data_IF_923030569348
#
_entry.id   IF_923030569348
#
_cell.length_a   1.000
_cell.length_b   1.000
_cell.length_c   1.000
_cell.angle_alpha   90.00
_cell.angle_beta   90.00
_cell.angle_gamma   90.00
#
_symmetry.space_group_name_H-M   'P 1'
#
loop_
_entity.id
_entity.type
_entity.pdbx_description
1 polymer ?
#
# COMPACT_ATOMS: atom_id res chain seq x y z
N UNK A 1 11.59 -3.28 3.69
CA UNK A 1 10.80 -2.15 4.04
C UNK A 1 11.05 -2.43 6.24
N UNK A 2 10.83 -3.42 6.35
CA UNK A 2 10.76 -4.13 7.92
C UNK A 2 12.34 -3.18 8.64
N UNK A 3 13.24 -3.19 7.96
CA UNK A 3 14.17 -2.55 8.51
C UNK A 3 14.15 -0.68 8.61
N UNK A 4 13.76 -0.71 7.21
CA UNK A 4 13.97 0.75 7.10
C UNK A 4 12.96 1.24 8.60
N UNK A 5 11.77 0.35 8.97
CA UNK A 5 10.68 1.09 10.35
C UNK A 5 12.40 1.12 11.21
N UNK A 6 12.62 -0.13 11.79
CA UNK A 6 14.10 0.09 12.56
C UNK A 6 14.89 1.18 12.39
N UNK A 7 15.22 1.59 11.11
CA UNK A 7 16.19 2.67 11.19
C UNK A 7 15.47 4.14 11.46
N UNK A 8 14.41 4.16 11.43
CA UNK A 8 13.57 5.25 11.81
C UNK A 8 13.44 5.78 13.13
N UNK A 9 13.88 4.78 14.17
CA UNK A 9 13.44 4.26 14.98
C UNK A 9 14.86 4.69 15.96
N UNK A 10 15.63 3.70 15.14
CA UNK A 10 17.04 4.34 15.37
C UNK A 10 17.56 6.01 15.41
N UNK A 11 17.26 6.48 14.41
CA UNK A 11 17.20 7.68 14.12
C UNK A 11 16.44 9.25 15.08
N UNK A 12 15.54 8.69 15.06
CA UNK A 12 14.20 9.82 15.70
C UNK A 12 14.12 9.44 17.16
N UNK A 13 14.56 8.47 17.66
CA UNK A 13 14.45 8.06 18.96
C UNK A 13 12.96 7.78 19.54
N UNK A 14 11.68 8.07 18.34
CA UNK A 14 10.01 7.34 18.63
C UNK A 14 10.29 6.40 17.67
N UNK A 15 9.33 5.30 18.37
CA UNK A 15 8.27 4.78 17.46
C UNK A 15 7.74 4.95 16.00
N UNK A 16 8.24 3.38 14.84
CA UNK A 16 7.72 3.83 13.82
C UNK A 16 6.42 4.70 13.76
N UNK A 17 5.41 4.24 14.49
CA UNK A 17 3.85 4.25 14.41
C UNK A 17 4.02 5.90 14.67
N UNK A 18 4.23 6.55 15.78
CA UNK A 18 4.07 7.88 15.95
C UNK A 18 5.08 8.53 15.43
N UNK A 19 6.46 8.29 14.88
CA UNK A 19 6.59 8.99 13.63
C UNK A 19 6.05 9.31 12.56
N UNK A 20 5.64 8.01 11.84
CA UNK A 20 4.90 8.34 10.28
C UNK A 20 3.55 8.92 10.70
N UNK A 21 2.52 8.49 12.15
CA UNK A 21 1.65 9.43 11.91
C UNK A 21 1.67 10.96 12.73
N UNK A 22 2.61 11.84 13.23
CA UNK A 22 3.05 12.93 12.96
C UNK A 22 3.69 13.75 11.98
N UNK A 23 4.80 13.24 11.31
CA UNK A 23 5.49 13.53 10.12
C UNK A 23 4.37 13.35 8.91
N UNK A 24 4.01 12.32 8.18
CA UNK A 24 2.78 11.72 7.17
C UNK A 24 1.91 11.83 7.20
N UNK A 25 1.11 11.31 8.11
CA UNK A 25 -0.71 11.19 7.92
C UNK A 25 -1.15 12.63 8.91
N UNK A 26 -0.39 13.40 9.73
CA UNK A 26 -1.74 14.51 10.26
C UNK A 26 -1.10 15.25 9.43
N UNK A 27 -0.20 15.74 8.49
CA UNK A 27 0.35 16.67 7.88
C UNK A 27 -0.71 16.88 6.46
N UNK A 28 -1.25 15.64 6.44
CA UNK A 28 -2.53 14.79 5.15
C UNK A 28 -3.60 14.69 5.57
N UNK A 29 -3.83 15.17 6.72
CA UNK A 29 -5.27 14.98 7.59
C UNK A 29 -5.98 13.06 7.35
N UNK A 30 -4.76 12.24 7.29
CA UNK A 30 -5.44 11.06 7.16
C UNK A 30 -5.02 10.10 8.47
N UNK A 31 -5.68 10.81 9.69
CA UNK A 31 -5.65 10.63 11.41
C UNK A 31 -6.48 9.21 11.79
N UNK A 32 -6.96 8.67 11.14
CA UNK A 32 -7.37 7.44 11.39
C UNK A 32 -6.78 6.17 11.00
N UNK A 33 -5.22 6.10 10.41
CA UNK A 33 -4.75 5.72 9.87
C UNK A 33 -3.43 4.72 10.98
N UNK A 34 -3.78 3.69 11.32
CA UNK A 34 -2.49 2.94 12.43
C UNK A 34 -2.20 1.68 12.47
N UNK A 35 -1.41 1.25 13.14
CA UNK A 35 -1.06 -0.25 13.14
C UNK A 35 -1.78 -1.21 13.59
N UNK A 36 -2.39 -1.99 12.81
CA UNK A 36 -3.29 -3.27 13.37
C UNK A 36 -2.97 -4.23 14.38
N UNK A 37 -3.11 -5.32 14.58
CA UNK A 37 -3.61 -6.31 15.77
C UNK A 37 -3.61 -7.64 14.70
N UNK A 38 -2.97 -8.60 15.28
CA UNK A 38 -3.12 -9.60 14.30
C UNK A 38 -4.46 -10.78 15.08
N UNK A 39 -4.18 -10.48 16.33
CA UNK A 39 -5.69 -11.44 16.96
C UNK A 39 -7.06 -11.26 16.61
N UNK A 40 -7.87 -11.61 16.37
CA UNK A 40 -9.44 -10.96 16.03
C UNK A 40 -9.71 -9.89 17.22
N UNK A 41 -9.23 -10.62 18.51
CA UNK A 41 -10.02 -9.96 19.95
C UNK A 41 -8.91 -8.09 19.85
N UNK A 42 -7.93 -8.26 19.41
CA UNK A 42 -7.17 -7.21 19.03
C UNK A 42 -7.77 -5.78 18.05
N UNK A 43 -8.74 -6.23 16.70
CA UNK A 43 -9.34 -5.59 16.60
C UNK A 43 -9.80 -4.27 17.09
N UNK A 44 -9.34 -3.13 16.17
CA UNK A 44 -10.03 -1.86 16.43
C UNK A 44 -11.71 -1.88 16.13
N UNK A 45 -12.08 -1.15 16.97
CA UNK A 45 -13.54 -0.80 16.40
C UNK A 45 -13.75 -0.02 14.93
N UNK A 46 -14.52 -0.66 14.15
CA UNK A 46 -14.71 -0.55 12.84
C UNK A 46 -14.05 -1.04 11.83
N UNK A 47 -13.32 -1.67 12.51
CA UNK A 47 -12.13 -2.88 11.59
C UNK A 47 -13.08 -3.74 10.73
N UNK A 48 -12.77 -3.93 9.62
CA UNK A 48 -13.51 -4.80 8.99
C UNK A 48 -12.90 -6.57 9.20
N UNK A 49 -14.04 -7.48 9.28
CA UNK A 49 -13.46 -9.07 9.41
C UNK A 49 -12.73 -9.01 8.06
N UNK A 50 -11.44 -10.00 8.09
CA UNK A 50 -10.95 -10.38 7.22
C UNK A 50 -11.18 -11.91 6.64
N UNK A 51 -11.41 -12.55 6.10
CA UNK A 51 -11.42 -13.65 4.73
C UNK A 51 -10.82 -14.35 4.37
N UNK A 52 -10.71 -15.58 4.54
CA UNK A 52 -9.56 -16.91 3.59
C UNK A 52 -10.17 -17.73 4.35
N UNK A 53 -10.32 -18.84 3.21
CA UNK A 53 -11.19 -20.21 3.48
C UNK A 53 -9.81 -20.77 3.95
N UNK A 54 -8.31 -20.72 3.83
CA UNK A 54 -7.65 -21.60 4.89
C UNK A 54 -7.28 -21.50 6.45
N UNK A 55 -6.61 -22.61 7.07
CA UNK A 55 -6.15 -22.08 7.89
C UNK A 55 -4.41 -22.48 8.09
N UNK A 56 -3.78 -22.06 9.25
CA UNK A 56 -2.50 -22.03 9.49
C UNK A 56 -1.81 -22.32 10.63
N UNK A 57 -0.81 -22.55 10.97
CA UNK A 57 -0.79 -22.45 12.31
C UNK A 57 -0.11 -21.36 12.81
N UNK A 58 -0.55 -21.18 14.43
CA UNK A 58 -0.43 -20.04 14.90
C UNK A 58 1.32 -20.04 15.29
N UNK A 59 1.76 -18.82 14.95
CA UNK A 59 3.09 -18.35 15.43
C UNK A 59 3.54 -17.61 16.83
N UNK A 60 2.03 -17.51 17.57
CA UNK A 60 2.01 -16.86 19.08
C UNK A 60 2.40 -17.94 19.73
N UNK A 61 2.97 -17.58 21.15
CA UNK A 61 3.35 -18.49 22.18
C UNK A 61 2.39 -19.18 22.95
N UNK A 62 1.18 -18.55 23.02
CA UNK A 62 0.07 -18.66 23.65
C UNK A 62 -0.41 -19.76 22.86
N UNK A 63 -0.84 -20.18 21.64
CA UNK A 63 -1.38 -21.31 21.31
C UNK A 63 -0.55 -22.05 19.83
N UNK A 64 0.94 -21.93 20.35
CA UNK A 64 2.03 -22.01 19.29
C UNK A 64 1.92 -23.69 18.45
N UNK A 65 1.68 -23.53 16.93
CA UNK A 65 1.62 -24.84 16.31
C UNK A 65 0.09 -24.98 16.11
N UNK A 66 -1.28 -24.27 16.90
CA UNK A 66 -2.55 -24.40 17.32
C UNK A 66 -2.80 -24.15 15.35
N UNK A 67 -4.12 -24.76 15.37
CA UNK A 67 -4.79 -24.35 13.63
C UNK A 67 -5.46 -23.22 14.19
N UNK A 68 -5.17 -22.19 13.22
CA UNK A 68 -6.19 -20.85 13.27
C UNK A 68 -6.25 -20.30 12.12
N UNK A 69 -7.51 -19.63 12.21
CA UNK A 69 -7.80 -18.78 10.46
C UNK A 69 -6.44 -17.85 10.38
N UNK A 70 -6.67 -18.35 8.91
CA UNK A 70 -5.05 -17.26 8.27
C UNK A 70 -4.92 -16.01 9.00
N UNK A 71 -5.75 -15.67 8.71
CA UNK A 71 -5.62 -13.58 9.10
C UNK A 71 -5.57 -13.50 10.86
N UNK A 72 -5.56 -14.56 11.33
CA UNK A 72 -6.05 -14.00 12.40
C UNK A 72 -4.75 -14.99 13.47
N UNK A 73 -3.80 -15.11 13.27
CA UNK A 73 -2.53 -15.80 13.73
C UNK A 73 -1.67 -16.64 13.21
N UNK A 74 -1.71 -16.73 12.13
CA UNK A 74 -1.00 -17.83 10.95
C UNK A 74 0.53 -16.92 10.86
N UNK A 75 0.64 -15.53 11.04
CA UNK A 75 1.29 -14.98 10.70
C UNK A 75 1.58 -13.68 12.17
N UNK A 76 2.53 -12.41 12.15
CA UNK A 76 2.57 -11.89 13.17
C UNK A 76 2.89 -10.56 12.48
N UNK A 77 1.48 -9.65 12.60
CA UNK A 77 1.17 -8.37 11.63
C UNK A 77 2.16 -7.24 12.85
N UNK A 78 2.20 -7.59 13.70
CA UNK A 78 2.41 -6.72 14.58
C UNK A 78 4.08 -6.61 14.34
N UNK A 79 5.10 -7.84 13.81
CA UNK A 79 6.30 -7.77 13.30
C UNK A 79 6.35 -7.09 12.25
N UNK A 80 5.32 -7.24 11.34
CA UNK A 80 5.62 -6.31 9.80
C UNK A 80 5.26 -4.80 10.00
N UNK A 81 5.00 -4.24 10.78
CA UNK A 81 4.36 -3.05 10.85
C UNK A 81 5.12 -1.95 9.92
N UNK A 82 6.06 -1.62 9.49
CA UNK A 82 6.58 -0.57 8.47
C UNK A 82 6.93 -1.85 6.97
N UNK A 83 6.08 -2.95 6.78
CA UNK A 83 6.14 -3.47 5.85
C UNK A 83 4.56 -3.91 5.51
N UNK A 84 3.54 -3.24 5.76
CA UNK A 84 2.03 -3.43 5.52
C UNK A 84 1.32 -3.82 6.39
N UNK A 85 1.33 -3.25 7.78
CA UNK A 85 1.30 -3.56 9.34
C UNK A 85 -0.09 -2.25 9.40
N UNK A 86 -0.13 -1.20 8.29
CA UNK A 86 -0.78 -0.57 8.59
C UNK A 86 -2.80 -0.91 8.02
N UNK A 87 -3.43 -0.46 9.48
CA UNK A 87 -4.64 -0.27 9.06
C UNK A 87 -5.43 1.26 8.33
N UNK A 88 -6.57 1.42 7.34
CA UNK A 88 -6.72 2.24 6.61
C UNK A 88 -8.00 2.09 5.92
N UNK A 89 -8.46 3.63 6.29
CA UNK A 89 -9.74 3.68 5.04
C UNK A 89 -9.31 3.95 3.57
N UNK A 90 -10.09 3.48 3.15
CA UNK A 90 -10.07 4.24 1.48
C UNK A 90 -9.92 5.61 1.05
N UNK A 91 -10.71 6.47 1.90
CA UNK A 91 -10.48 7.78 2.26
C UNK A 91 -8.81 8.33 2.30
N UNK A 92 -8.67 7.53 3.91
CA UNK A 92 -7.62 7.88 4.04
C UNK A 92 -6.36 7.36 3.04
N UNK A 93 -6.28 6.48 2.87
CA UNK A 93 -5.67 6.32 1.70
C UNK A 93 -5.58 7.12 0.20
N UNK A 94 -6.83 7.84 -0.08
CA UNK A 94 -6.90 8.49 -1.45
C UNK A 94 -6.18 10.36 -0.84
N UNK A 95 -6.50 10.35 0.39
CA UNK A 95 -5.84 11.49 0.90
C UNK A 95 -4.15 11.25 0.89
N UNK A 96 -3.22 10.03 1.43
CA UNK A 96 -2.06 9.60 0.96
C UNK A 96 -1.95 9.99 -0.35
N UNK A 97 -2.39 9.45 -1.86
CA UNK A 97 -2.43 9.53 -2.51
C UNK A 97 -2.58 11.03 -3.62
N UNK A 98 -3.39 11.79 -2.90
CA UNK A 98 -3.36 13.12 -3.19
C UNK A 98 -2.17 14.21 -2.61
N UNK A 99 -1.93 13.91 -1.71
CA UNK A 99 -0.72 14.68 -1.11
C UNK A 99 0.41 14.65 -2.27
N UNK A 100 0.51 13.90 -3.68
CA UNK A 100 1.84 14.36 -4.25
C UNK A 100 1.27 14.72 -5.59
N UNK A 101 -0.38 14.67 -5.63
CA UNK A 101 -0.26 15.60 -6.49
C UNK A 101 0.05 16.45 -7.02
N UNK A 102 0.50 17.28 -6.40
CA UNK A 102 1.14 18.83 -6.94
C UNK A 102 2.96 18.47 -6.30
N UNK A 103 3.57 17.93 -6.47
CA UNK A 103 5.01 17.96 -6.29
C UNK A 103 5.29 19.46 -5.05
N UNK A 104 5.35 20.36 -5.58
CA UNK A 104 5.61 21.76 -4.93
C UNK A 104 5.15 22.28 -3.76
N UNK A 105 3.81 21.58 -4.06
CA UNK A 105 3.03 21.87 -2.47
C UNK A 105 2.74 21.30 -1.12
N UNK A 106 3.63 19.52 -1.64
CA UNK A 106 3.37 18.42 -1.01
C UNK A 106 4.03 18.72 0.43
N UNK A 107 2.83 18.48 1.30
CA UNK A 107 3.20 18.66 2.73
C UNK A 107 4.18 17.82 3.48
N UNK A 108 4.56 16.75 3.14
CA UNK A 108 5.18 15.31 3.28
C UNK A 108 6.90 15.15 2.93
N UNK A 109 7.12 15.59 1.63
CA UNK A 109 7.97 15.50 1.15
C UNK A 109 8.45 16.53 0.09
N UNK A 110 9.53 16.89 -0.16
CA UNK A 110 10.28 18.20 -0.97
C UNK A 110 10.04 17.79 -2.94
N UNK A 111 9.83 18.14 -3.39
CA UNK A 111 9.22 18.51 -4.66
C UNK A 111 10.75 17.31 -5.64
N UNK A 112 12.13 17.71 -4.88
CA UNK A 112 12.94 16.92 -5.48
C UNK A 112 13.12 15.01 -4.80
N UNK A 113 12.56 15.07 -3.56
CA UNK A 113 12.35 14.12 -3.16
C UNK A 113 11.29 13.18 -4.04
N UNK A 114 10.17 14.02 -4.12
CA UNK A 114 9.12 13.09 -4.98
C UNK A 114 9.68 12.62 -6.15
N UNK A 115 10.12 13.48 -6.92
CA UNK A 115 11.17 13.32 -8.41
C UNK A 115 12.35 11.97 -8.15
N UNK A 116 13.20 11.82 -7.03
CA UNK A 116 14.01 11.01 -7.10
C UNK A 116 13.07 9.68 -6.32
N UNK A 117 12.43 9.86 -5.64
CA UNK A 117 10.90 8.36 -5.35
C UNK A 117 10.24 7.60 -6.39
N UNK A 118 9.93 8.71 -7.58
CA UNK A 118 9.47 8.21 -9.04
C UNK A 118 10.79 7.54 -9.75
N UNK A 119 11.86 7.96 -9.42
CA UNK A 119 13.23 7.74 -10.42
C UNK A 119 13.14 6.40 -11.21
N UNK A 120 13.64 5.90 -12.30
CA UNK A 120 13.82 4.85 -12.51
C UNK A 120 15.11 4.17 -12.36
N UNK A 121 15.51 2.74 -11.75
CA UNK A 121 16.91 3.07 -10.82
C UNK A 121 17.88 2.36 -11.85
N UNK A 122 18.90 2.39 -11.82
CA UNK A 122 19.54 1.35 -12.84
C UNK A 122 19.67 0.00 -12.48
N UNK A 123 20.58 -0.29 -13.47
CA UNK A 123 20.30 -1.32 -14.13
C UNK A 123 18.97 -2.58 -13.86
N UNK A 124 18.93 -3.56 -13.79
CA UNK A 124 18.12 -4.57 -14.13
C UNK A 124 16.97 -4.01 -13.20
N UNK A 125 16.88 -3.73 -12.55
CA UNK A 125 15.60 -2.99 -11.78
C UNK A 125 14.78 -2.19 -12.71
N UNK A 126 15.42 -1.60 -13.28
CA UNK A 126 14.69 -0.32 -14.36
C UNK A 126 15.09 -0.73 -15.64
N UNK A 127 15.65 -1.72 -16.16
CA UNK A 127 15.98 -2.00 -17.29
C UNK A 127 16.09 -3.56 -17.83
N UNK A 128 15.96 -4.42 -19.02
CA UNK A 128 16.16 -5.53 -19.37
C UNK A 128 18.15 -5.81 -19.43
N UNK A 129 18.47 -7.01 -19.27
CA UNK A 129 19.58 -7.34 -19.27
C UNK A 129 20.24 -6.76 -20.81
N UNK A 130 19.70 -6.13 -21.48
CA UNK A 130 20.31 -5.92 -23.12
C UNK A 130 20.35 -4.31 -22.82
N UNK A 131 19.96 -3.43 -21.66
CA UNK A 131 19.73 -2.14 -21.15
C UNK A 131 18.33 -1.57 -21.35
N UNK A 132 17.90 -2.08 -22.02
CA UNK A 132 16.52 -1.48 -22.85
C UNK A 132 15.43 -0.88 -21.69
N UNK A 133 14.80 0.27 -21.67
CA UNK A 133 14.29 0.54 -20.56
C UNK A 133 12.98 -0.43 -19.92
N UNK A 134 12.62 -1.17 -19.26
CA UNK A 134 11.83 -1.35 -18.58
C UNK A 134 10.44 -1.04 -18.86
N UNK A 135 8.81 -1.01 -19.41
CA UNK A 135 7.92 -0.09 -19.65
C UNK A 135 7.20 0.13 -17.72
N UNK A 136 7.26 -0.85 -16.99
CA UNK A 136 7.16 -1.27 -15.80
C UNK A 136 8.20 -1.50 -14.55
N UNK A 137 8.57 -0.59 -13.59
CA UNK A 137 9.58 -0.63 -12.83
C UNK A 137 8.95 -0.20 -11.06
N UNK A 138 9.83 -0.66 -10.40
CA UNK A 138 10.01 -0.74 -8.87
C UNK A 138 10.88 0.20 -8.69
N UNK A 139 10.21 1.79 -7.99
CA UNK A 139 11.17 2.55 -7.25
C UNK A 139 10.85 2.40 -5.68
N UNK A 140 11.12 3.66 -4.76
CA UNK A 140 10.87 3.87 -3.34
C UNK A 140 9.35 3.65 -2.88
N UNK A 141 9.11 2.40 -2.91
CA UNK A 141 7.54 2.23 -2.48
C UNK A 141 6.48 1.98 -3.52
N UNK A 142 6.53 2.56 -5.03
CA UNK A 142 5.61 2.83 -6.19
C UNK A 142 6.40 2.24 -7.08
N UNK A 143 5.78 1.09 -7.91
CA UNK A 143 5.39 0.49 -9.09
C UNK A 143 5.12 1.92 -9.93
N UNK A 144 5.98 1.64 -11.50
CA UNK A 144 5.67 2.67 -12.04
C UNK A 144 5.28 2.33 -13.36
N UNK A 145 4.76 2.68 -13.78
CA UNK A 145 4.25 2.05 -15.89
C UNK A 145 4.20 3.52 -16.48
N UNK A 146 5.08 3.47 -17.23
CA UNK A 146 5.02 4.08 -18.44
C UNK A 146 3.87 3.65 -19.43
N UNK A 147 3.21 5.18 -18.95
CA UNK A 147 1.98 5.17 -20.60
C UNK A 147 2.28 6.34 -21.54
N UNK A 148 1.05 6.51 -22.67
CA UNK A 148 1.44 7.20 -23.59
C UNK A 148 2.14 8.62 -23.31
N UNK A 149 2.99 8.80 -24.22
CA UNK A 149 4.17 10.48 -23.93
C UNK A 149 4.82 10.67 -23.26
N UNK A 150 5.17 9.39 -22.11
CA UNK A 150 6.36 9.45 -21.72
C UNK A 150 6.01 9.27 -19.83
N UNK A 151 4.34 9.70 -19.80
CA UNK A 151 3.69 9.76 -18.68
C UNK A 151 3.65 8.67 -17.71
N UNK A 152 3.87 8.68 -16.77
CA UNK A 152 3.66 7.58 -15.89
C UNK A 152 2.25 7.54 -14.45
N UNK A 153 1.97 6.48 -14.43
CA UNK A 153 0.62 5.92 -13.57
C UNK A 153 1.68 5.42 -12.35
N UNK A 154 1.31 5.52 -11.02
CA UNK A 154 2.07 5.19 -10.32
C UNK A 154 1.59 4.00 -9.25
N UNK A 155 1.73 3.18 -8.58
CA UNK A 155 0.75 1.95 -7.64
C UNK A 155 1.18 1.13 -6.89
N UNK A 156 1.15 0.95 -5.57
CA UNK A 156 1.17 -0.09 -4.94
C UNK A 156 0.01 -0.78 -4.82
N UNK A 157 0.55 -2.53 -4.29
CA UNK A 157 -0.46 -3.52 -4.16
C UNK A 157 -0.42 -3.65 -2.85
N UNK A 158 -1.51 -4.18 -1.93
CA UNK A 158 -0.97 -4.85 -0.78
C UNK A 158 -2.12 -6.11 -0.62
N UNK A 159 -1.38 -7.69 -0.39
CA UNK A 159 -1.85 -9.09 -0.20
C UNK A 159 -1.53 -9.60 0.98
N UNK A 160 -2.21 -9.98 1.95
CA UNK A 160 -2.34 -10.92 2.87
C UNK A 160 -2.93 -12.17 3.03
N UNK A 161 -3.39 -13.43 3.27
CA UNK A 161 -4.14 -14.08 3.25
C UNK A 161 -5.46 -13.06 4.61
N UNK A 162 -6.57 -12.71 3.52
CA UNK A 162 -7.92 -12.20 3.66
C UNK A 162 -7.66 -10.74 3.46
N UNK A 163 -7.25 -10.18 2.82
CA UNK A 163 -6.78 -8.66 2.63
C UNK A 163 -6.51 -8.50 0.93
N UNK A 164 -7.09 -7.91 -0.04
CA UNK A 164 -6.29 -7.28 -0.89
C UNK A 164 -6.40 -5.69 -1.04
N UNK A 165 -5.23 -5.20 -1.31
CA UNK A 165 -5.65 -3.66 -1.91
C UNK A 165 -4.88 -3.05 -2.81
N UNK A 166 -5.35 -2.28 -3.37
CA UNK A 166 -4.34 -0.99 -4.67
C UNK A 166 -5.41 0.46 -4.33
N UNK A 167 -3.90 0.99 -4.58
CA UNK A 167 -3.57 2.30 -4.57
C UNK A 167 -3.05 2.54 -5.61
N UNK A 168 -3.67 3.67 -6.70
CA UNK A 168 -3.16 3.83 -8.27
C UNK A 168 -3.36 5.89 -7.84
N UNK A 169 -2.17 6.05 -8.81
CA UNK A 169 -2.15 7.34 -8.74
C UNK A 169 -1.72 7.48 -10.50
N UNK A 170 -2.84 8.32 -10.72
CA UNK A 170 -3.13 8.26 -12.41
C UNK A 170 -2.03 9.18 -13.37
N UNK A 171 -1.53 9.55 -14.55
CA UNK A 171 -1.20 10.65 -14.58
C UNK A 171 -2.07 11.64 -15.11
N UNK A 172 -3.46 11.10 -15.42
CA UNK A 172 -4.11 12.68 -15.37
C UNK A 172 -4.51 12.98 -14.08
N UNK A 173 -3.85 12.27 -13.08
CA UNK A 173 -4.64 13.70 -11.83
C UNK A 173 -5.59 12.89 -10.67
N UNK A 174 -5.81 11.33 -11.21
CA UNK A 174 -7.00 10.83 -10.67
C UNK A 174 -6.18 9.83 -10.04
N UNK A 175 -6.58 9.72 -8.62
CA UNK A 175 -6.23 8.67 -7.46
C UNK A 175 -7.62 7.49 -7.46
N UNK A 176 -7.28 6.34 -7.48
CA UNK A 176 -8.19 5.15 -7.11
C UNK A 176 -7.54 4.51 -5.84
N UNK A 177 -8.70 3.91 -4.75
CA UNK A 177 -8.53 2.60 -3.90
C UNK A 177 -9.45 2.04 -4.18
N UNK A 178 -9.23 0.95 -4.26
CA UNK A 178 -9.94 -0.14 -3.42
C UNK A 178 -9.21 -1.04 -2.59
N UNK A 179 -10.23 -1.62 -1.22
CA UNK A 179 -10.08 -2.61 -0.21
C UNK A 179 -11.09 -3.44 -0.26
N UNK A 180 -10.43 -4.87 -0.22
CA UNK A 180 -11.18 -6.19 -0.42
C UNK A 180 -10.62 -7.01 1.36
N UNK A 181 -11.75 -7.38 1.85
CA UNK A 181 -11.34 -8.12 3.06
C UNK A 181 -11.30 -9.36 2.83
N UNK A 182 -11.19 -9.47 1.56
CA UNK A 182 -10.25 -11.42 0.99
C UNK A 182 -9.28 -10.99 -0.09
N UNK A 183 -8.85 -11.33 -0.19
CA UNK A 183 -7.71 -11.72 -1.37
C UNK A 183 -8.10 -12.12 -2.61
N UNK A 184 -9.14 -13.46 -2.45
CA UNK A 184 -9.37 -14.31 -3.69
C UNK A 184 -10.85 -13.96 -3.57
N UNK A 185 -11.51 -14.77 -4.61
CA UNK A 185 -12.90 -14.25 -5.09
C UNK A 185 -13.23 -16.48 -6.12
N UNK A 186 -14.12 -16.69 -5.94
CA UNK A 186 -14.94 -17.99 -6.61
C UNK A 186 -14.47 -17.79 -8.16
N UNK A 187 -14.08 -16.95 -8.78
CA UNK A 187 -13.46 -16.01 -10.11
C UNK A 187 -12.30 -15.53 -10.23
N UNK A 188 -11.80 -15.15 -8.95
CA UNK A 188 -10.10 -14.94 -9.70
C UNK A 188 -9.59 -15.45 -8.05
N UNK A 189 -7.96 -15.68 -8.13
CA UNK A 189 -7.43 -15.76 -7.03
C UNK A 189 -5.89 -14.36 -6.93
N UNK A 190 -6.48 -13.19 -8.04
CA UNK A 190 -6.03 -12.15 -7.03
C UNK A 190 -6.45 -10.73 -8.01
N UNK A 191 -7.20 -10.51 -6.97
CA UNK A 191 -8.29 -9.51 -6.69
C UNK A 191 -7.55 -8.36 -7.00
N UNK A 192 -6.63 -8.01 -6.55
CA UNK A 192 -5.66 -6.73 -6.75
C UNK A 192 -5.17 -6.53 -8.09
N UNK A 193 -5.02 -7.37 -9.36
CA UNK A 193 -4.97 -7.45 -10.41
C UNK A 193 -5.91 -7.10 -11.30
N UNK A 194 -7.45 -8.09 -10.77
CA UNK A 194 -8.48 -7.39 -11.52
C UNK A 194 -8.91 -6.00 -11.57
N UNK A 195 -8.39 -5.65 -10.04
CA UNK A 195 -9.20 -4.28 -9.86
C UNK A 195 -8.12 -3.67 -10.45
N UNK A 196 -7.06 -3.48 -10.63
CA UNK A 196 -6.28 -2.70 -11.24
C UNK A 196 -6.89 -2.59 -12.53
N UNK A 197 -7.34 -3.39 -13.76
CA UNK A 197 -7.61 -3.40 -14.50
C UNK A 197 -9.07 -2.82 -14.94
N UNK A 198 -9.76 -3.11 -14.00
CA UNK A 198 -11.00 -2.25 -13.88
C UNK A 198 -11.25 -1.00 -13.80
N UNK A 199 -10.21 -0.30 -12.30
CA UNK A 199 -10.47 0.91 -12.38
C UNK A 199 -9.82 1.75 -13.24
N UNK A 200 -8.98 1.44 -14.23
CA UNK A 200 -8.42 1.99 -15.69
C UNK A 200 -9.46 2.13 -16.73
N UNK A 201 -9.90 0.89 -16.56
CA UNK A 201 -10.97 1.00 -17.20
C UNK A 201 -12.45 1.68 -16.96
N UNK A 202 -12.73 1.68 -15.78
CA UNK A 202 -14.16 2.05 -15.11
C UNK A 202 -13.60 3.83 -15.46
N UNK A 203 -12.43 4.50 -14.97
CA UNK A 203 -11.78 5.72 -15.63
C UNK A 203 -11.89 5.98 -16.34
N UNK A 204 -11.64 5.08 -18.07
CA UNK A 204 -11.37 5.44 -18.93
C UNK A 204 -12.89 5.81 -19.63
N UNK A 205 -14.32 5.19 -19.11
CA UNK A 205 -15.45 5.54 -19.37
C UNK A 205 -16.18 7.01 -18.81
N UNK A 206 -15.48 7.59 -17.88
CA UNK A 206 -15.82 8.51 -17.46
C UNK A 206 -15.97 9.69 -18.15
N UNK A 207 -17.03 10.40 -18.94
CA UNK A 207 -16.67 11.28 -20.15
C UNK A 207 -17.06 12.74 -19.21
N UNK A 208 -17.14 13.00 -18.17
CA UNK A 208 -17.13 14.10 -17.47
C UNK A 208 -16.66 14.11 -15.54
N UNK A 209 -15.90 14.48 -15.01
CA UNK A 209 -15.30 14.20 -13.96
C UNK A 209 -16.08 15.38 -13.26
N UNK A 210 -16.58 15.70 -12.12
CA UNK A 210 -16.78 16.72 -11.07
C UNK A 210 -15.58 17.63 -10.88
N UNK A 211 -15.63 18.91 -10.40
CA UNK A 211 -14.86 19.80 -10.65
C UNK A 211 -14.50 19.87 -9.10
#
# INVERSE_FOLDING_TARGET
YCLLGRVIEKLTGQSYESYVKQNVLDPIGATQMRLGATRLEGRVENEVRYYHPGTGKSVFQSDLKQMVPHPYGAWNLEAMDSHGGWLASATDLAKFAAAFDNPATCPILSEESINLMHQRPPGIAGHTHEGIEKPVYYSFGWSNRVVSDGKLNHWHTGSLPGTASILIRRHDGKNFVALMNSRVSPVSEHLGREMDRLLHQMADQVEAWPK
#
